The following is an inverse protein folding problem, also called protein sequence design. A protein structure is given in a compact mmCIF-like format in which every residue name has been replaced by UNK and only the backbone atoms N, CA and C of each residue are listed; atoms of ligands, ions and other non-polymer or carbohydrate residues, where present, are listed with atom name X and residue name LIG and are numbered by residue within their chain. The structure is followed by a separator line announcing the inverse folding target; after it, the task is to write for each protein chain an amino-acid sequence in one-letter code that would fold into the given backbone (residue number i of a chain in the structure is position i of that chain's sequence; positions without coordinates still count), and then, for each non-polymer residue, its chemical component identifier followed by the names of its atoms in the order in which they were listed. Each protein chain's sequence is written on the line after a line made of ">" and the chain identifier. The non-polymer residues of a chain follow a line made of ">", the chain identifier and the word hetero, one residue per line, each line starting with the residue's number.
data_IF_910310493096
#
_entry.id   IF_910310493096
#
_cell.length_a   1.000
_cell.length_b   1.000
_cell.length_c   1.000
_cell.angle_alpha   90.00
_cell.angle_beta   90.00
_cell.angle_gamma   90.00
#
_symmetry.space_group_name_H-M   'P 1'
#
loop_
_entity.id
_entity.type
_entity.pdbx_description
1 polymer ?
#
# COMPACT_ATOMS: atom_id res chain seq x y z
N UNK A 1 -52.60 -40.20 -4.79
CA UNK A 1 -51.33 -41.32 -4.88
C UNK A 1 -50.47 -40.09 -5.20
N UNK A 2 -49.67 -39.78 -4.57
CA UNK A 2 -48.56 -38.80 -4.86
C UNK A 2 -47.42 -39.58 -4.72
N UNK A 3 -46.48 -39.21 -6.51
CA UNK A 3 -45.77 -39.73 -6.92
C UNK A 3 -44.50 -38.67 -6.16
N UNK A 4 -43.33 -39.49 -5.67
CA UNK A 4 -42.22 -39.05 -5.14
C UNK A 4 -41.32 -39.40 -6.38
N UNK A 5 -41.03 -37.87 -6.61
CA UNK A 5 -39.59 -37.56 -7.70
C UNK A 5 -38.49 -38.17 -6.93
N UNK A 6 -38.00 -39.09 -8.13
CA UNK A 6 -36.68 -40.16 -7.79
C UNK A 6 -35.49 -39.05 -7.36
N UNK A 7 -34.33 -38.87 -7.23
CA UNK A 7 -32.99 -38.86 -6.59
C UNK A 7 -32.73 -38.43 -8.23
N UNK A 8 -31.96 -37.18 -8.65
CA UNK A 8 -31.09 -36.69 -9.23
C UNK A 8 -30.04 -37.18 -9.34
N UNK A 9 -29.58 -37.52 -10.56
CA UNK A 9 -28.01 -38.47 -10.49
C UNK A 9 -26.96 -37.19 -10.35
N UNK A 10 -25.87 -37.35 -9.94
CA UNK A 10 -25.12 -36.69 -9.35
C UNK A 10 -24.00 -36.55 -9.79
N UNK A 11 -24.75 -35.04 -10.23
CA UNK A 11 -23.69 -34.30 -11.51
C UNK A 11 -22.60 -34.26 -11.30
N UNK A 12 -21.73 -35.06 -12.60
CA UNK A 12 -19.90 -35.41 -12.64
C UNK A 12 -19.47 -34.29 -12.49
N UNK A 13 -18.76 -33.81 -10.80
CA UNK A 13 -17.91 -32.50 -10.76
C UNK A 13 -16.44 -32.72 -11.59
N UNK A 14 -16.56 -31.54 -12.17
CA UNK A 14 -15.25 -31.10 -13.20
C UNK A 14 -14.18 -30.99 -12.05
N UNK A 15 -13.16 -31.81 -11.98
CA UNK A 15 -11.73 -31.64 -11.63
C UNK A 15 -11.19 -30.72 -12.31
N UNK A 16 -11.15 -29.48 -10.93
CA UNK A 16 -10.27 -28.65 -11.54
C UNK A 16 -8.88 -28.20 -11.43
N UNK A 17 -8.03 -28.45 -13.00
CA UNK A 17 -7.48 -29.24 -13.00
C UNK A 17 -6.19 -27.74 -12.26
N UNK A 18 -6.66 -26.53 -11.86
CA UNK A 18 -5.62 -25.90 -10.85
C UNK A 18 -6.42 -25.56 -9.34
N UNK A 19 -5.44 -25.62 -8.33
CA UNK A 19 -5.60 -25.68 -7.46
C UNK A 19 -5.38 -24.08 -6.47
N UNK A 20 -6.27 -23.81 -6.42
CA UNK A 20 -5.70 -21.71 -5.64
C UNK A 20 -4.67 -22.01 -4.70
N UNK A 21 -3.80 -21.53 -4.22
CA UNK A 21 -2.80 -20.80 -3.66
C UNK A 21 -2.90 -19.81 -2.99
N UNK A 22 -3.01 -18.58 -3.53
CA UNK A 22 -3.38 -17.19 -3.00
C UNK A 22 -4.19 -16.32 -4.09
N UNK A 23 -5.33 -15.61 -3.00
CA UNK A 23 -5.87 -14.38 -3.98
C UNK A 23 -5.67 -13.34 -2.59
N UNK A 24 -4.76 -12.18 -3.36
CA UNK A 24 -4.70 -10.93 -3.03
C UNK A 24 -6.10 -10.07 -3.67
N UNK A 25 -5.92 -9.50 -3.00
CA UNK A 25 -7.30 -8.46 -3.66
C UNK A 25 -6.78 -6.29 -2.80
N UNK A 26 -6.21 -5.77 -3.74
CA UNK A 26 -5.78 -4.64 -3.47
C UNK A 26 -7.17 -3.50 -3.57
N UNK A 27 -7.04 -2.80 -2.23
CA UNK A 27 -8.59 -2.06 -1.80
C UNK A 27 -8.33 -0.99 -1.00
N UNK A 28 -8.37 -0.03 -1.65
CA UNK A 28 -8.32 1.67 -1.37
C UNK A 28 -9.55 2.79 -1.06
N UNK A 29 -9.55 3.11 0.29
CA UNK A 29 -10.80 4.40 0.28
C UNK A 29 -11.24 5.04 -0.69
N UNK A 30 -10.34 5.60 -1.29
CA UNK A 30 -10.70 6.44 -2.96
C UNK A 30 -11.64 6.06 -3.52
N UNK A 31 -11.48 4.82 -4.00
CA UNK A 31 -12.05 4.22 -4.60
C UNK A 31 -13.89 3.84 -4.49
N UNK A 32 -14.49 5.38 -3.95
CA UNK A 32 -16.03 4.94 -3.46
C UNK A 32 -16.95 4.51 -4.38
N UNK A 33 -16.35 4.53 -6.20
CA UNK A 33 -17.42 4.41 -7.09
C UNK A 33 -17.23 2.96 -7.42
N UNK A 34 -16.26 1.92 -7.06
CA UNK A 34 -15.83 0.97 -7.11
C UNK A 34 -15.85 0.22 -5.88
N UNK A 35 -16.94 0.29 -5.05
CA UNK A 35 -16.47 -0.41 -3.60
C UNK A 35 -15.48 -1.04 -3.62
N UNK A 36 -14.60 -0.04 -3.54
CA UNK A 36 -12.59 0.40 -2.80
C UNK A 36 -11.98 -0.73 -3.75
N UNK A 37 -12.19 -1.47 -4.79
CA UNK A 37 -11.01 -1.81 -5.84
C UNK A 37 -10.30 -0.72 -5.90
N UNK A 38 -9.15 -1.11 -6.02
CA UNK A 38 -8.05 -0.34 -6.31
C UNK A 38 -7.09 -0.78 -7.82
N UNK A 39 -7.49 -0.37 -9.15
CA UNK A 39 -6.85 -0.44 -9.68
C UNK A 39 -5.50 0.28 -10.37
N UNK A 40 -5.04 0.76 -9.30
CA UNK A 40 -3.81 1.76 -9.78
C UNK A 40 -2.26 1.15 -9.48
N UNK A 41 -2.15 -0.20 -9.48
CA UNK A 41 -0.72 -1.52 -9.77
C UNK A 41 -1.06 -2.37 -10.76
N UNK A 42 0.21 -2.31 -11.70
CA UNK A 42 0.39 -3.55 -12.10
C UNK A 42 1.25 -4.20 -11.54
N UNK A 43 0.92 -5.96 -11.79
CA UNK A 43 1.43 -6.78 -10.39
C UNK A 43 2.61 -7.62 -11.03
N UNK A 44 3.62 -7.54 -10.47
CA UNK A 44 5.21 -8.27 -11.79
C UNK A 44 5.64 -9.40 -10.75
N UNK A 45 6.05 -10.39 -10.82
CA UNK A 45 6.60 -11.54 -10.21
C UNK A 45 7.93 -11.20 -10.47
N UNK A 46 8.89 -11.11 -9.30
CA UNK A 46 10.50 -11.09 -9.38
C UNK A 46 11.06 -12.21 -10.84
N UNK A 47 11.93 -12.07 -11.14
CA UNK A 47 12.71 -13.14 -11.86
C UNK A 47 13.15 -14.14 -11.06
N UNK A 48 13.47 -14.41 -9.92
CA UNK A 48 13.18 -15.38 -9.10
C UNK A 48 11.81 -16.17 -8.64
N UNK A 49 10.63 -15.30 -8.68
CA UNK A 49 9.14 -15.50 -8.58
C UNK A 49 9.10 -16.05 -9.83
N UNK A 50 9.11 -15.72 -10.99
CA UNK A 50 8.81 -16.46 -12.12
C UNK A 50 9.42 -17.67 -12.32
N UNK A 51 10.57 -17.98 -11.81
CA UNK A 51 11.46 -18.84 -12.18
C UNK A 51 11.03 -20.41 -11.21
N UNK A 52 10.46 -19.64 -9.98
CA UNK A 52 9.77 -20.76 -9.14
C UNK A 52 8.79 -21.01 -9.16
N UNK A 53 7.72 -20.22 -9.47
CA UNK A 53 6.28 -20.45 -9.89
C UNK A 53 6.64 -21.60 -11.40
N UNK A 54 7.10 -21.32 -12.07
CA UNK A 54 7.38 -22.19 -13.45
C UNK A 54 7.70 -23.80 -12.68
N UNK A 55 9.03 -24.04 -12.18
CA UNK A 55 9.30 -24.84 -11.45
C UNK A 55 8.58 -25.51 -11.29
N UNK A 56 8.11 -25.36 -10.31
CA UNK A 56 6.86 -25.60 -9.12
C UNK A 56 5.52 -26.10 -9.81
N UNK A 57 5.43 -25.58 -11.32
CA UNK A 57 3.99 -25.65 -11.80
C UNK A 57 2.77 -24.96 -11.44
N UNK A 58 3.22 -23.54 -10.67
CA UNK A 58 2.09 -22.32 -10.49
C UNK A 58 1.85 -21.48 -11.69
N UNK A 59 0.81 -21.36 -11.86
CA UNK A 59 0.84 -20.05 -12.63
C UNK A 59 0.06 -18.95 -11.66
N UNK A 60 0.23 -17.79 -12.39
CA UNK A 60 0.02 -15.87 -11.92
C UNK A 60 -0.83 -15.45 -12.82
N UNK A 61 -2.03 -15.03 -11.99
CA UNK A 61 -2.92 -14.51 -12.70
C UNK A 61 -2.90 -12.83 -12.21
N UNK A 62 -3.10 -11.66 -13.14
CA UNK A 62 -3.29 -10.18 -12.43
C UNK A 62 -4.98 -9.62 -13.00
N UNK A 63 -5.64 -9.46 -11.89
CA UNK A 63 -6.91 -9.12 -12.23
C UNK A 63 -7.39 -7.58 -12.00
N UNK A 64 -6.70 -6.77 -12.16
CA UNK A 64 -6.30 -5.42 -12.13
C UNK A 64 -6.16 -4.86 -10.79
N UNK A 65 -7.15 -5.17 -9.71
CA UNK A 65 -7.45 -4.99 -8.47
C UNK A 65 -6.73 -6.12 -7.77
N UNK A 66 -5.56 -6.64 -8.27
CA UNK A 66 -5.17 -7.69 -7.54
C UNK A 66 -4.87 -8.77 -8.28
N UNK A 67 -4.09 -9.80 -7.58
CA UNK A 67 -3.85 -11.00 -8.61
C UNK A 67 -4.07 -12.26 -7.58
N UNK A 68 -3.53 -13.66 -7.92
CA UNK A 68 -4.13 -15.14 -7.68
C UNK A 68 -2.76 -16.02 -8.25
N UNK A 69 -2.58 -16.67 -7.11
CA UNK A 69 -1.36 -17.77 -7.77
C UNK A 69 -2.01 -19.09 -7.47
N UNK A 70 -2.14 -19.98 -8.30
CA UNK A 70 -2.73 -21.15 -8.75
C UNK A 70 -1.56 -22.63 -8.70
N UNK A 71 -1.70 -23.60 -8.26
CA UNK A 71 -0.69 -24.93 -8.89
C UNK A 71 -1.51 -25.87 -9.55
N UNK A 72 -0.96 -26.23 -10.57
CA UNK A 72 -1.32 -27.23 -11.37
C UNK A 72 -1.44 -29.21 -10.47
N UNK A 73 -2.57 -29.18 -10.27
CA UNK A 73 -2.94 -30.54 -9.20
C UNK A 73 -1.87 -31.16 -9.18
N UNK A 74 -1.34 -31.81 -10.62
CA UNK A 74 -0.45 -32.84 -11.17
C UNK A 74 1.19 -32.38 -10.31
N UNK A 75 1.13 -31.31 -10.30
CA UNK A 75 2.62 -30.56 -9.87
C UNK A 75 2.71 -30.55 -8.26
N UNK A 76 1.48 -30.65 -7.29
CA UNK A 76 1.47 -30.61 -5.59
C UNK A 76 2.48 -31.12 -5.16
N UNK A 77 2.42 -32.77 -5.51
CA UNK A 77 3.92 -33.52 -5.16
C UNK A 77 5.47 -32.94 -5.29
N UNK A 78 5.46 -32.31 -6.45
CA UNK A 78 7.06 -31.59 -6.18
C UNK A 78 6.76 -30.16 -5.40
N UNK A 79 5.58 -29.62 -5.00
CA UNK A 79 6.01 -28.47 -4.21
C UNK A 79 5.94 -29.04 -2.36
N UNK A 80 5.03 -29.86 -2.15
CA UNK A 80 5.11 -30.66 -0.99
C UNK A 80 6.85 -31.37 -1.00
N UNK A 81 7.62 -31.58 -1.85
CA UNK A 81 8.54 -31.78 -1.75
C UNK A 81 9.91 -31.10 -1.70
N UNK A 82 9.39 -30.02 -1.87
CA UNK A 82 10.52 -28.76 -2.07
C UNK A 82 10.43 -28.25 -0.83
N UNK A 83 8.74 -27.88 -0.10
CA UNK A 83 9.15 -27.35 0.91
C UNK A 83 9.24 -28.05 2.20
N UNK A 84 10.00 -29.52 1.34
CA UNK A 84 10.12 -30.38 3.07
C UNK A 84 9.10 -30.83 3.91
N UNK A 85 8.41 -30.55 3.34
CA UNK A 85 6.83 -30.76 3.74
C UNK A 85 6.73 -32.56 4.08
N UNK A 86 7.46 -33.58 3.16
CA UNK A 86 7.10 -34.84 2.89
C UNK A 86 8.55 -35.37 4.00
N UNK A 87 9.34 -34.39 4.65
CA UNK A 87 10.60 -34.76 5.13
C UNK A 87 9.86 -34.64 6.59
N UNK A 88 10.46 -35.79 7.24
CA UNK A 88 10.29 -36.42 8.98
C UNK A 88 11.50 -35.02 9.65
N UNK A 89 11.56 -33.71 9.23
CA UNK A 89 12.47 -33.08 10.02
C UNK A 89 12.70 -32.67 11.27
N UNK A 90 13.17 -33.31 12.13
CA UNK A 90 13.22 -33.17 13.52
C UNK A 90 12.83 -32.02 14.01
N UNK A 91 11.87 -32.29 15.34
CA UNK A 91 11.19 -30.97 15.98
C UNK A 91 12.34 -29.90 16.34
N UNK A 92 12.05 -28.67 15.66
CA UNK A 92 13.02 -27.91 15.80
C UNK A 92 14.56 -27.32 15.02
N UNK A 93 14.15 -28.25 13.92
CA UNK A 93 14.99 -27.94 12.53
C UNK A 93 13.79 -26.83 11.76
N UNK A 94 14.65 -25.57 11.39
CA UNK A 94 13.47 -24.61 10.96
C UNK A 94 13.36 -25.02 9.88
N UNK A 95 11.95 -25.12 9.45
CA UNK A 95 11.36 -25.91 8.03
C UNK A 95 11.76 -24.60 7.06
N UNK A 96 12.08 -25.71 5.87
CA UNK A 96 12.10 -24.98 4.14
C UNK A 96 11.32 -24.54 3.93
N UNK A 97 11.38 -22.71 4.34
CA UNK A 97 10.13 -22.34 3.73
C UNK A 97 10.79 -21.42 2.04
N UNK A 98 9.42 -21.14 1.43
CA UNK A 98 9.93 -20.37 0.44
C UNK A 98 8.57 -19.27 -0.02
N UNK A 99 9.19 -18.34 -0.42
CA UNK A 99 8.44 -17.25 -0.68
C UNK A 99 8.26 -16.75 -2.15
N UNK A 100 7.22 -16.21 -2.55
CA UNK A 100 7.05 -15.68 -3.87
C UNK A 100 6.64 -14.25 -3.40
N UNK A 101 7.76 -12.94 -4.46
CA UNK A 101 7.80 -12.02 -4.63
C UNK A 101 7.17 -11.34 -5.55
N UNK A 102 6.61 -10.35 -5.14
CA UNK A 102 5.59 -9.46 -6.66
C UNK A 102 6.13 -8.12 -5.83
N UNK A 103 6.36 -7.65 -7.31
CA UNK A 103 6.52 -6.28 -7.28
C UNK A 103 5.06 -5.48 -7.50
N UNK A 104 4.72 -4.37 -6.83
CA UNK A 104 3.61 -3.90 -7.29
C UNK A 104 3.86 -2.49 -7.77
N UNK A 105 3.46 -2.31 -9.19
CA UNK A 105 4.29 -1.04 -9.98
C UNK A 105 2.87 -0.22 -9.98
N UNK A 106 3.48 1.24 -9.44
CA UNK A 106 1.93 2.30 -9.60
C UNK A 106 2.14 2.30 -10.94
N UNK A 107 0.51 2.55 -11.75
CA UNK A 107 0.24 2.66 -13.17
C UNK A 107 -0.49 4.41 -12.61
N UNK A 108 -0.95 4.81 -11.99
CA UNK A 108 -1.34 6.07 -11.42
C UNK A 108 -0.26 6.93 -10.62
N UNK A 109 -0.10 7.92 -11.83
CA UNK A 109 1.22 9.07 -10.96
C UNK A 109 0.40 9.61 -10.00
N UNK A 110 -0.51 10.04 -9.58
CA UNK A 110 -1.45 10.47 -8.44
C UNK A 110 -1.65 9.68 -7.39
N UNK A 111 -1.22 8.31 -7.46
CA UNK A 111 -1.64 7.45 -6.39
C UNK A 111 -0.98 7.75 -4.78
N UNK A 112 0.09 8.58 -4.89
CA UNK A 112 0.64 9.20 -3.32
C UNK A 112 0.28 10.25 -2.58
N UNK A 113 -0.56 11.01 -3.53
CA UNK A 113 -1.30 12.08 -3.51
C UNK A 113 -3.01 11.86 -3.08
N UNK A 114 -3.36 10.70 -3.28
CA UNK A 114 -4.52 10.03 -3.23
C UNK A 114 -4.52 9.16 -1.81
N UNK A 115 -3.59 8.86 -1.39
CA UNK A 115 -3.15 7.64 -0.15
C UNK A 115 -2.61 8.33 0.85
N UNK A 116 -2.98 7.65 2.09
CA UNK A 116 -2.31 7.71 3.68
C UNK A 116 -0.85 7.69 3.40
N UNK A 117 0.03 8.06 2.93
CA UNK A 117 1.06 8.26 2.80
C UNK A 117 2.11 9.68 3.07
N UNK A 118 3.07 9.86 3.80
CA UNK A 118 4.07 10.69 3.61
C UNK A 118 4.04 11.51 2.27
N UNK A 119 3.78 12.61 2.00
CA UNK A 119 3.67 13.09 0.62
C UNK A 119 5.17 13.17 -0.01
N UNK A 120 6.13 12.96 0.46
CA UNK A 120 7.43 12.88 0.19
C UNK A 120 7.99 11.85 0.54
N UNK A 121 6.88 10.48 0.07
CA UNK A 121 7.48 9.40 -0.32
C UNK A 121 7.58 9.05 -2.08
N UNK A 122 8.71 8.36 -2.10
CA UNK A 122 9.73 8.17 -3.27
C UNK A 122 9.55 7.18 -3.14
N UNK A 123 9.70 5.91 -4.41
CA UNK A 123 9.39 4.67 -4.39
C UNK A 123 11.06 3.92 -4.99
N UNK A 124 11.62 5.24 -4.89
CA UNK A 124 13.07 5.06 -5.38
C UNK A 124 13.91 5.32 -4.20
N UNK A 125 13.66 5.99 -3.38
CA UNK A 125 14.32 5.83 -1.95
C UNK A 125 13.61 5.17 -0.85
N UNK A 126 12.57 5.18 -1.02
CA UNK A 126 11.69 4.51 0.21
C UNK A 126 10.29 3.26 -0.89
N UNK A 127 9.95 2.17 0.19
CA UNK A 127 9.49 1.00 -0.83
C UNK A 127 7.99 0.50 0.67
N UNK A 128 7.22 -0.07 0.20
CA UNK A 128 5.93 -0.40 1.03
C UNK A 128 6.87 -1.56 1.30
N UNK A 129 6.54 -2.48 2.23
CA UNK A 129 6.45 -3.83 2.22
C UNK A 129 5.56 -4.62 2.99
N UNK A 130 4.70 -5.42 2.25
CA UNK A 130 3.66 -6.45 2.40
C UNK A 130 4.14 -7.86 2.34
N UNK A 131 3.79 -8.71 3.82
CA UNK A 131 3.78 -10.04 3.54
C UNK A 131 2.83 -10.72 4.79
N UNK A 132 2.73 -11.64 4.19
CA UNK A 132 1.68 -12.93 4.66
C UNK A 132 1.62 -13.50 6.12
N UNK A 133 2.99 -13.50 6.76
CA UNK A 133 3.10 -13.22 8.14
C UNK A 133 3.43 -12.04 8.88
N UNK A 134 2.62 -10.95 8.62
CA UNK A 134 1.73 -9.60 9.08
C UNK A 134 0.57 -9.36 8.86
N UNK A 135 -0.33 -10.30 8.92
CA UNK A 135 -1.06 -10.57 9.08
C UNK A 135 -2.62 -10.10 10.11
N UNK A 136 -4.02 -9.49 10.15
CA UNK A 136 -5.08 -9.39 10.84
C UNK A 136 -5.92 -9.86 10.27
N UNK A 137 -6.71 -10.40 11.17
CA UNK A 137 -7.86 -11.26 10.76
C UNK A 137 -8.95 -10.05 10.13
N UNK A 138 -9.44 -9.93 9.02
CA UNK A 138 -10.99 -9.05 8.79
C UNK A 138 -11.85 -9.80 7.92
N UNK A 139 -13.20 -8.73 7.66
CA UNK A 139 -14.13 -9.77 7.39
C UNK A 139 -14.45 -10.21 6.77
N UNK A 140 -13.47 -10.21 5.34
CA UNK A 140 -13.04 -11.14 3.60
C UNK A 140 -12.06 -11.89 3.95
N UNK A 141 -11.25 -12.32 4.88
CA UNK A 141 -9.99 -12.74 4.66
C UNK A 141 -8.67 -12.51 6.08
N UNK A 142 -7.85 -12.91 5.25
CA UNK A 142 -6.65 -12.11 6.01
C UNK A 142 -6.13 -10.47 5.36
N UNK A 143 -5.49 -10.04 6.35
CA UNK A 143 -5.68 -8.27 6.05
C UNK A 143 -3.92 -7.93 6.06
N UNK A 144 -3.00 -7.60 5.24
CA UNK A 144 -1.85 -7.79 4.88
C UNK A 144 -1.65 -5.88 5.63
N UNK A 145 -0.61 -6.14 6.46
CA UNK A 145 0.07 -4.61 7.34
C UNK A 145 -0.71 -5.09 8.82
N UNK A 146 -1.13 -4.01 9.42
CA UNK A 146 -1.82 -3.53 10.73
C UNK A 146 -3.37 -3.16 10.63
N UNK A 147 -3.93 -3.17 12.03
CA UNK A 147 -5.07 -2.56 12.32
C UNK A 147 -5.41 -1.02 11.59
N UNK A 148 -4.22 -0.49 11.66
CA UNK A 148 -5.06 1.07 10.87
C UNK A 148 -4.78 0.73 9.04
N UNK A 149 -4.30 -0.34 8.86
CA UNK A 149 -4.10 -0.76 7.22
C UNK A 149 -2.44 -0.66 6.55
N UNK A 150 -2.44 -0.24 5.09
CA UNK A 150 -1.10 -0.56 4.96
C UNK A 150 -1.07 1.18 4.25
N UNK A 151 -0.14 1.54 5.40
CA UNK A 151 0.58 3.13 5.50
C UNK A 151 2.13 3.11 5.58
N UNK A 152 2.67 4.67 6.24
CA UNK A 152 3.70 4.90 6.43
C UNK A 152 4.90 4.00 7.54
N UNK A 153 3.84 3.40 8.27
CA UNK A 153 4.62 2.35 8.91
C UNK A 153 5.04 1.18 8.32
N UNK A 154 4.47 0.80 7.23
CA UNK A 154 5.37 -0.06 6.28
C UNK A 154 6.16 -0.15 5.39
N UNK A 155 6.70 1.35 5.45
CA UNK A 155 7.71 2.17 4.50
C UNK A 155 8.73 2.01 4.93
N UNK A 156 10.12 1.54 4.55
CA UNK A 156 10.93 1.01 4.59
C UNK A 156 12.29 1.46 3.43
N UNK A 157 12.99 1.89 4.02
CA UNK A 157 14.51 2.75 3.09
C UNK A 157 14.99 1.26 2.00
N UNK A 158 14.79 2.05 0.65
CA UNK A 158 15.56 1.00 -0.57
C UNK A 158 16.64 1.28 -0.30
N UNK A 159 17.28 -0.13 -0.74
CA UNK A 159 19.04 -0.02 -1.00
C UNK A 159 19.28 -0.26 -2.50
N UNK A 160 20.24 0.13 -2.79
CA UNK A 160 20.79 -0.03 -4.25
C UNK A 160 21.39 -1.92 -4.36
N UNK A 161 22.79 -1.93 -4.64
CA UNK A 161 23.34 -3.25 -4.64
C UNK A 161 24.63 -3.83 -3.52
N UNK A 162 24.70 -2.18 -2.31
CA UNK A 162 24.93 -2.57 -0.88
C UNK A 162 24.16 -1.76 0.06
N UNK A 163 24.49 -2.48 1.17
CA UNK A 163 24.20 -1.81 2.67
C UNK A 163 25.13 -1.71 3.70
N UNK A 164 25.16 0.36 4.15
CA UNK A 164 25.94 -0.11 5.08
C UNK A 164 25.80 0.03 6.25
N UNK A 165 26.15 -0.55 7.35
CA UNK A 165 25.82 -0.61 8.96
C UNK A 165 27.08 -0.49 9.71
N UNK A 166 27.10 0.79 10.47
CA UNK A 166 27.76 1.22 11.10
C UNK A 166 27.68 0.42 12.94
N UNK A 167 28.67 -0.59 13.27
CA UNK A 167 28.46 -1.43 14.53
C UNK A 167 29.67 -1.14 15.41
N UNK A 168 29.70 -1.26 16.48
CA UNK A 168 30.58 -1.06 17.59
C UNK A 168 31.82 -1.86 17.56
N UNK A 169 33.24 -1.88 17.67
CA UNK A 169 34.29 -2.66 17.53
C UNK A 169 34.21 -3.53 18.24
N UNK A 170 34.51 -4.68 17.32
CA UNK A 170 34.38 -5.78 17.85
C UNK A 170 33.19 -6.97 17.76
N UNK A 171 32.21 -6.62 17.72
CA UNK A 171 30.87 -7.07 17.03
C UNK A 171 30.97 -7.60 15.94
N UNK A 172 30.65 -8.85 16.17
CA UNK A 172 29.80 -9.85 14.85
C UNK A 172 28.31 -9.23 14.25
N UNK A 173 28.35 -8.61 13.08
CA UNK A 173 27.41 -8.23 12.34
C UNK A 173 26.98 -9.74 11.06
N UNK A 174 25.93 -9.87 10.75
CA UNK A 174 25.22 -10.92 10.05
C UNK A 174 23.99 -10.17 9.01
N UNK A 175 24.31 -10.02 8.03
CA UNK A 175 22.76 -9.68 7.02
C UNK A 175 21.68 -10.80 6.94
N UNK A 176 20.28 -10.59 7.14
CA UNK A 176 19.74 -12.11 7.85
C UNK A 176 18.39 -11.86 6.36
N UNK A 177 17.99 -12.53 6.10
CA UNK A 177 16.94 -12.65 5.18
C UNK A 177 15.42 -12.50 6.11
N UNK A 178 14.41 -12.68 4.98
CA UNK A 178 12.76 -12.73 6.17
C UNK A 178 12.73 -13.55 7.29
N UNK A 179 12.94 -14.78 7.39
CA UNK A 179 13.61 -15.66 8.25
C UNK A 179 14.90 -15.60 9.48
N UNK A 180 15.29 -14.35 9.43
CA UNK A 180 15.96 -13.89 10.11
C UNK A 180 17.32 -14.95 9.56
N UNK A 181 17.58 -15.82 9.34
CA UNK A 181 19.12 -16.83 8.40
C UNK A 181 19.75 -16.08 7.88
N UNK A 182 21.25 -15.72 8.40
CA UNK A 182 22.25 -15.08 7.28
C UNK A 182 22.47 -15.99 6.02
N UNK A 183 22.03 -14.96 5.23
CA UNK A 183 22.35 -14.90 4.36
C UNK A 183 24.02 -14.97 3.80
N UNK A 184 24.43 -16.10 2.91
CA UNK A 184 25.50 -17.00 2.56
C UNK A 184 26.96 -15.96 2.57
N UNK A 185 26.57 -14.51 2.06
CA UNK A 185 27.85 -13.97 2.06
C UNK A 185 27.87 -12.54 2.97
N UNK A 186 27.54 -12.49 4.19
CA UNK A 186 27.56 -11.63 5.03
C UNK A 186 27.23 -12.24 6.83
N UNK A 187 28.72 -12.29 7.13
CA UNK A 187 29.26 -12.61 8.44
C UNK A 187 30.66 -11.59 8.62
N UNK A 188 30.60 -10.48 9.13
CA UNK A 188 31.85 -10.26 8.95
C UNK A 188 32.24 -9.14 10.73
N UNK A 189 33.36 -9.42 10.66
CA UNK A 189 33.55 -8.44 12.42
C UNK A 189 34.15 -7.14 12.14
N UNK A 190 32.96 -6.41 12.68
CA UNK A 190 33.23 -4.85 12.17
C UNK A 190 34.07 -4.06 13.54
N UNK A 191 35.23 -3.28 12.49
CA UNK A 191 35.71 -2.24 13.25
C UNK A 191 35.22 -0.70 12.87
N UNK A 192 34.08 -0.91 12.83
CA UNK A 192 33.52 0.33 11.96
C UNK A 192 32.29 0.09 11.04
N UNK A 193 32.23 0.77 10.14
CA UNK A 193 31.26 0.53 9.10
C UNK A 193 31.76 -0.26 8.16
N UNK A 194 30.70 -1.83 8.26
CA UNK A 194 31.12 -2.87 7.04
C UNK A 194 29.42 -2.59 6.07
N UNK A 195 29.66 -2.99 4.73
CA UNK A 195 29.53 -3.15 3.54
C UNK A 195 28.86 -4.62 3.64
N UNK A 196 27.57 -4.39 2.95
CA UNK A 196 27.34 -5.63 2.79
C UNK A 196 27.02 -5.46 1.07
N UNK A 197 27.38 -6.56 0.09
CA UNK A 197 26.86 -6.45 -1.22
C UNK A 197 25.23 -7.21 -1.09
N UNK A 198 24.61 -6.70 -2.10
CA UNK A 198 23.27 -7.24 -2.59
C UNK A 198 23.16 -7.90 -3.82
N UNK A 199 23.84 -7.10 -4.24
CA UNK A 199 24.08 -7.74 -6.14
C UNK A 199 24.18 -9.30 -6.00
N UNK A 200 22.85 -9.70 -6.66
CA UNK A 200 22.87 -11.16 -6.76
C UNK A 200 22.04 -11.86 -5.94
N UNK A 201 22.00 -11.17 -4.44
CA UNK A 201 20.52 -11.90 -4.19
C UNK A 201 19.01 -11.82 -4.41
N UNK A 202 17.77 -12.03 -4.09
CA UNK A 202 16.88 -12.45 -4.50
C UNK A 202 16.39 -10.79 -3.65
N UNK A 203 15.19 -10.02 -4.30
CA UNK A 203 14.61 -9.11 -4.25
C UNK A 203 14.39 -9.31 -2.58
N UNK A 204 13.85 -8.37 -2.23
CA UNK A 204 13.25 -8.74 -0.67
C UNK A 204 13.67 -7.90 0.98
N UNK A 205 13.45 -7.99 1.72
CA UNK A 205 13.34 -7.04 2.92
C UNK A 205 14.86 -8.39 3.64
N UNK A 206 15.79 -7.36 3.63
CA UNK A 206 16.82 -8.08 4.93
C UNK A 206 17.05 -7.32 5.72
N UNK A 207 17.97 -7.79 7.12
CA UNK A 207 17.75 -6.51 8.29
C UNK A 207 19.05 -7.04 8.93
N UNK A 208 19.78 -6.53 9.79
CA UNK A 208 21.22 -6.49 10.25
C UNK A 208 21.32 -7.21 11.66
N UNK A 209 21.45 -8.97 11.82
CA UNK A 209 21.39 -9.17 13.27
C UNK A 209 22.93 -8.67 13.46
N UNK A 210 23.30 -8.73 15.24
CA UNK A 210 24.67 -8.52 15.53
C UNK A 210 24.32 -9.47 16.91
N UNK A 211 25.92 -10.20 17.60
CA UNK A 211 25.76 -10.63 18.60
C UNK A 211 25.73 -9.71 19.84
N UNK A 212 26.05 -8.29 19.65
CA UNK A 212 25.67 -7.38 20.67
C UNK A 212 24.14 -6.75 20.50
N UNK A 213 23.49 -7.26 21.10
CA UNK A 213 22.16 -6.83 21.24
C UNK A 213 21.87 -5.58 21.75
N UNK A 214 22.90 -4.69 22.16
CA UNK A 214 23.29 -3.17 21.86
C UNK A 214 22.82 -2.22 20.52
N UNK A 215 23.55 -3.39 19.64
CA UNK A 215 23.54 -2.87 18.23
C UNK A 215 22.34 -2.58 17.71
N UNK A 216 22.34 -1.95 16.91
CA UNK A 216 21.21 -0.88 15.99
C UNK A 216 21.03 -2.39 15.08
N UNK A 217 19.48 -2.64 15.08
CA UNK A 217 18.80 -3.41 13.82
C UNK A 217 18.35 -2.23 12.75
N UNK A 218 19.12 -2.28 11.45
CA UNK A 218 19.30 -2.02 10.63
C UNK A 218 18.58 -2.72 9.68
N UNK A 219 17.51 -1.95 9.23
CA UNK A 219 16.37 -2.85 7.83
C UNK A 219 16.15 -2.23 6.69
N UNK A 220 16.17 -2.73 5.68
CA UNK A 220 16.19 -2.05 4.51
C UNK A 220 15.09 -3.08 3.07
N UNK A 221 15.04 -2.54 2.00
CA UNK A 221 14.42 -3.37 1.04
C UNK A 221 15.60 -3.20 -0.34
N UNK A 222 16.27 -4.81 -0.03
CA UNK A 222 16.76 -4.82 -1.70
C UNK A 222 15.72 -4.92 -2.93
N UNK A 223 16.15 -3.75 -3.67
CA UNK A 223 15.17 -3.56 -4.78
C UNK A 223 15.97 -2.78 -6.07
N UNK A 224 16.65 -3.53 -6.71
CA UNK A 224 17.40 -3.22 -7.71
C UNK A 224 16.58 -2.06 -8.44
N UNK A 225 18.00 -0.74 -9.17
CA UNK A 225 17.64 0.28 -9.23
C UNK A 225 17.27 -0.14 -10.83
N UNK A 226 16.36 -0.80 -10.96
CA UNK A 226 15.98 -0.85 -12.35
C UNK A 226 14.43 -0.62 -12.39
N UNK A 227 13.80 -0.18 -13.87
CA UNK A 227 12.70 -0.30 -14.61
C UNK A 227 12.25 -1.67 -13.92
N UNK A 228 10.61 -2.57 -13.68
CA UNK A 228 9.93 -1.20 -13.28
C UNK A 228 10.03 -0.73 -12.15
N UNK A 229 10.03 0.31 -11.58
CA UNK A 229 10.35 1.02 -10.05
C UNK A 229 9.09 0.61 -9.43
N UNK A 230 8.69 0.05 -8.46
CA UNK A 230 7.93 -0.51 -7.43
C UNK A 230 7.38 0.10 -6.29
N UNK A 231 6.07 0.78 -6.19
CA UNK A 231 6.08 1.51 -4.80
C UNK A 231 5.60 0.35 -3.25
N UNK A 232 5.46 -0.98 -3.94
CA UNK A 232 5.32 -2.00 -2.59
C UNK A 232 5.97 -3.63 -3.09
N UNK A 233 6.85 -4.01 -2.48
CA UNK A 233 7.02 -5.61 -2.66
C UNK A 233 6.32 -6.26 -1.69
N UNK A 234 6.02 -7.06 -2.07
CA UNK A 234 4.99 -8.08 -1.64
C UNK A 234 5.62 -9.59 -1.67
N UNK A 235 5.68 -10.53 -0.32
CA UNK A 235 6.19 -11.54 -0.25
C UNK A 235 5.17 -12.62 0.72
N UNK A 236 5.05 -13.48 -0.67
CA UNK A 236 3.79 -14.31 -0.09
C UNK A 236 4.91 -15.81 0.48
N UNK A 237 4.69 -16.23 1.59
CA UNK A 237 5.46 -17.22 1.88
C UNK A 237 4.51 -18.48 1.84
N UNK A 238 4.62 -19.50 1.49
CA UNK A 238 3.81 -20.74 0.89
C UNK A 238 4.09 -21.76 2.02
N UNK A 239 5.04 -21.79 3.67
CA UNK A 239 4.97 -22.06 4.47
C UNK A 239 5.22 -21.32 5.67
N UNK A 240 4.54 -22.02 6.66
CA UNK A 240 4.80 -21.06 8.39
C UNK A 240 6.55 -20.95 8.31
N UNK A 241 7.34 -20.06 8.53
CA UNK A 241 8.77 -20.30 8.92
C UNK A 241 9.38 -20.67 10.10
N UNK A 242 8.04 -20.46 11.41
CA UNK A 242 8.50 -20.95 12.89
C UNK A 242 7.16 -20.84 12.76
N UNK A 243 6.60 -21.46 14.38
CA UNK A 243 5.45 -21.82 15.01
C UNK A 243 4.72 -20.49 15.65
N UNK A 244 5.67 -19.32 15.67
CA UNK A 244 5.49 -18.20 16.35
C UNK A 244 5.38 -16.79 15.18
N UNK A 245 5.72 -17.14 14.03
CA UNK A 245 5.82 -15.98 13.14
C UNK A 245 4.20 -16.34 12.45
N UNK A 246 3.33 -14.87 12.10
CA UNK A 246 1.95 -15.10 11.63
C UNK A 246 1.26 -15.97 12.09
N UNK A 247 -0.03 -16.15 11.63
CA UNK A 247 -1.03 -16.63 11.39
C UNK A 247 -1.20 -17.92 10.90
N UNK A 248 -1.34 -19.28 10.75
CA UNK A 248 -1.38 -20.26 10.23
C UNK A 248 -2.09 -19.90 9.06
N UNK A 249 -3.14 -19.41 8.84
CA UNK A 249 -4.06 -19.70 7.99
C UNK A 249 -3.95 -18.48 7.03
N UNK A 250 -2.76 -17.82 7.07
CA UNK A 250 -2.20 -16.97 6.27
C UNK A 250 -1.20 -17.64 5.46
N UNK A 251 -1.17 -18.98 5.22
CA UNK A 251 -0.22 -19.53 4.48
C UNK A 251 -0.95 -20.62 3.61
N UNK A 252 -0.43 -21.09 2.62
CA UNK A 252 -1.41 -21.96 2.16
C UNK A 252 -1.40 -23.54 2.13
N UNK A 253 0.19 -23.81 2.34
CA UNK A 253 0.13 -25.26 2.74
C UNK A 253 0.42 -25.65 4.17
N UNK A 254 -0.06 -26.39 4.92
CA UNK A 254 0.23 -26.66 6.43
C UNK A 254 1.27 -27.86 6.18
N UNK A 255 1.51 -27.67 7.92
CA UNK A 255 2.24 -29.41 7.67
C UNK A 255 2.46 -30.43 7.52
N UNK A 256 0.66 -30.69 7.03
CA UNK A 256 0.58 -32.25 6.96
C UNK A 256 0.74 -32.00 4.96
N UNK A 257 0.88 -30.95 4.55
CA UNK A 257 1.19 -30.80 3.34
C UNK A 257 -0.28 -30.51 2.65
N UNK A 258 -1.29 -30.40 3.31
CA UNK A 258 -2.57 -29.81 3.10
C UNK A 258 -2.66 -28.28 2.82
N UNK A 259 -3.07 -28.34 1.02
CA UNK A 259 -3.34 -27.03 0.17
C UNK A 259 -4.63 -26.54 0.69
N UNK A 260 -4.58 -25.12 1.80
CA UNK A 260 -6.04 -24.45 1.30
C UNK A 260 -5.56 -23.26 1.16
N UNK A 261 -6.34 -22.54 0.44
CA UNK A 261 -6.15 -21.43 -0.42
C UNK A 261 -6.38 -20.72 0.55
N UNK A 262 -5.83 -19.35 0.48
CA UNK A 262 -5.66 -18.22 1.26
C UNK A 262 -5.77 -16.74 0.29
N UNK A 263 -7.02 -16.26 0.94
CA UNK A 263 -7.30 -15.32 0.73
C UNK A 263 -6.70 -13.34 1.64
N UNK A 264 -5.93 -13.00 0.64
CA UNK A 264 -5.24 -11.74 1.84
C UNK A 264 -6.04 -10.48 0.81
N UNK A 265 -6.41 -9.53 1.42
CA UNK A 265 -6.54 -8.15 1.48
C UNK A 265 -5.58 -6.92 1.64
N UNK A 266 -5.27 -6.15 0.37
CA UNK A 266 -4.50 -5.08 0.58
C UNK A 266 -4.80 -3.99 0.60
N UNK A 267 -5.21 -3.20 2.07
CA UNK A 267 -5.98 -2.09 2.32
C UNK A 267 -4.98 -0.70 2.14
N UNK A 268 -5.57 0.14 1.37
CA UNK A 268 -4.71 1.43 1.25
C UNK A 268 -6.10 2.30 2.34
N UNK A 269 -5.56 3.01 2.80
CA UNK A 269 -6.51 4.69 3.53
C UNK A 269 -5.97 5.85 2.30
N UNK A 270 -7.33 6.35 2.14
CA UNK A 270 -7.11 7.72 1.15
C UNK A 270 -6.72 8.96 2.17
N UNK A 271 -6.12 9.50 1.56
CA UNK A 271 -5.69 10.99 2.26
C UNK A 271 -6.23 11.69 2.79
N UNK A 272 -6.14 12.08 4.19
CA UNK A 272 -6.99 12.84 4.58
C UNK A 272 -6.46 14.68 4.36
N UNK A 273 -7.10 15.87 3.59
CA UNK A 273 -6.22 16.87 3.24
C UNK A 273 -7.42 18.53 3.82
N UNK A 274 -6.64 19.92 4.12
CA UNK A 274 -7.06 20.48 4.25
C UNK A 274 -7.50 20.76 3.43
N UNK A 275 -8.65 21.55 2.95
CA UNK A 275 -9.60 22.25 1.76
C UNK A 275 -9.27 23.69 1.78
N UNK A 276 -8.79 24.45 0.71
CA UNK A 276 -8.46 25.56 0.42
C UNK A 276 -9.53 26.06 -0.80
N UNK A 277 -10.23 26.91 -0.56
CA UNK A 277 -11.31 27.70 -1.52
C UNK A 277 -10.45 28.87 -1.13
N UNK A 278 -9.85 28.92 -2.85
CA UNK A 278 -9.69 30.33 -3.18
C UNK A 278 -10.38 30.66 -3.93
N UNK A 279 -11.32 31.79 -3.67
CA UNK A 279 -12.67 32.55 -4.09
C UNK A 279 -11.92 33.79 -4.65
N UNK A 280 -12.13 34.39 -6.29
CA UNK A 280 -11.78 35.46 -7.10
C UNK A 280 -12.79 35.75 -7.38
N UNK A 281 -12.67 37.31 -7.39
CA UNK A 281 -13.45 37.42 -8.09
C UNK A 281 -13.43 37.79 -9.50
N UNK A 282 -14.07 38.10 -10.41
CA UNK A 282 -14.49 37.89 -11.46
C UNK A 282 -14.38 39.37 -12.56
N UNK A 283 -13.19 39.96 -12.68
CA UNK A 283 -13.11 41.42 -12.84
C UNK A 283 -12.29 42.15 -12.12
N UNK A 284 -11.63 43.62 -12.94
CA UNK A 284 -10.50 44.11 -11.61
C UNK A 284 -11.10 44.92 -10.43
N UNK A 285 -12.34 45.21 -10.29
CA UNK A 285 -12.57 46.48 -9.22
C UNK A 285 -13.38 45.65 -8.59
N UNK A 286 -14.73 44.32 -8.09
CA UNK A 286 -14.97 43.71 -7.25
C UNK A 286 -14.36 43.25 -6.27
N UNK A 287 -15.31 43.70 -4.84
CA UNK A 287 -14.57 43.27 -3.47
C UNK A 287 -15.74 42.18 -3.46
N UNK A 288 -15.59 41.18 -2.43
CA UNK A 288 -16.50 40.52 -2.04
C UNK A 288 -16.89 41.36 -0.51
N UNK A 289 -18.33 41.25 -0.39
CA UNK A 289 -18.34 41.90 1.01
C UNK A 289 -18.65 40.84 2.29
N UNK A 290 -18.48 41.11 3.39
CA UNK A 290 -18.00 40.74 4.66
C UNK A 290 -18.85 39.34 4.98
N UNK A 291 -20.34 39.04 4.50
CA UNK A 291 -20.59 38.08 4.53
C UNK A 291 -20.75 37.10 3.71
N UNK A 292 -19.56 37.32 3.05
CA UNK A 292 -19.27 35.75 2.09
C UNK A 292 -19.04 34.45 3.13
N UNK A 293 -19.35 33.73 2.45
CA UNK A 293 -19.23 32.38 3.40
C UNK A 293 -19.21 30.99 2.78
N UNK A 294 -18.67 29.98 3.27
CA UNK A 294 -19.23 28.54 2.45
C UNK A 294 -19.69 28.00 3.52
N UNK A 295 -20.93 27.30 3.28
CA UNK A 295 -21.47 26.59 4.44
C UNK A 295 -21.62 24.83 3.83
N UNK A 296 -21.41 24.02 4.93
CA UNK A 296 -21.90 22.66 4.33
C UNK A 296 -21.79 22.05 5.22
N UNK A 297 -21.89 20.35 5.34
CA UNK A 297 -21.59 19.03 6.50
C UNK A 297 -20.13 18.73 6.53
N UNK A 298 -19.48 17.97 7.69
CA UNK A 298 -18.19 17.44 7.70
C UNK A 298 -17.63 18.92 8.66
N UNK A 299 -17.46 20.41 8.04
CA UNK A 299 -16.26 21.09 8.52
C UNK A 299 -16.83 22.22 8.74
N UNK A 300 -16.31 23.10 9.04
CA UNK A 300 -16.15 24.68 9.31
C UNK A 300 -15.21 25.56 7.96
N UNK A 301 -15.53 26.66 7.89
CA UNK A 301 -14.42 27.50 7.31
C UNK A 301 -13.34 28.74 7.92
N UNK A 302 -11.96 28.94 8.19
CA UNK A 302 -11.59 30.15 8.70
C UNK A 302 -11.51 30.92 7.14
N UNK A 303 -12.44 32.08 6.76
CA UNK A 303 -12.13 33.10 6.42
C UNK A 303 -10.73 33.88 6.42
N UNK A 304 -10.15 34.24 5.56
CA UNK A 304 -9.11 34.99 5.43
C UNK A 304 -8.82 35.54 3.89
N UNK A 305 -8.01 36.50 3.45
CA UNK A 305 -7.77 37.24 2.46
C UNK A 305 -6.25 37.19 2.17
N UNK A 306 -5.95 36.89 0.84
CA UNK A 306 -4.90 36.32 0.20
C UNK A 306 -4.32 37.44 -1.16
N UNK A 307 -3.09 37.60 -1.14
CA UNK A 307 -2.97 37.75 -2.57
C UNK A 307 -2.24 36.64 -3.72
N UNK A 308 -2.89 36.81 -4.31
CA UNK A 308 -2.63 35.77 -5.57
C UNK A 308 -0.73 36.00 -6.41
N UNK A 309 0.13 35.16 -6.30
CA UNK A 309 1.10 35.65 -7.30
C UNK A 309 0.63 36.38 -8.54
N UNK A 310 -0.07 36.39 -9.58
CA UNK A 310 -0.53 36.96 -10.21
C UNK A 310 -1.21 38.99 -9.64
N UNK A 311 -1.35 38.70 -8.95
CA UNK A 311 -1.68 40.07 -8.08
C UNK A 311 -2.99 40.30 -7.59
N UNK A 312 -4.06 39.45 -7.94
CA UNK A 312 -5.72 39.39 -7.83
C UNK A 312 -5.32 39.10 -6.52
N UNK A 313 -6.71 39.40 -5.39
CA UNK A 313 -7.26 39.07 -4.23
C UNK A 313 -7.86 37.99 -4.10
N UNK A 314 -7.73 37.39 -3.41
CA UNK A 314 -8.77 36.00 -3.24
C UNK A 314 -9.24 35.80 -1.84
N UNK A 315 -10.12 36.17 -1.49
CA UNK A 315 -10.53 35.17 0.09
C UNK A 315 -10.43 34.04 -0.03
N UNK A 316 -9.63 33.58 0.76
CA UNK A 316 -9.00 32.32 1.20
C UNK A 316 -9.84 31.70 2.16
N UNK A 317 -10.76 30.46 1.62
CA UNK A 317 -11.64 29.48 3.40
C UNK A 317 -10.65 28.33 2.75
N UNK A 318 -10.23 28.33 4.56
CA UNK A 318 -9.59 27.04 4.71
C UNK A 318 -10.44 26.11 5.76
N UNK A 319 -10.41 25.01 5.43
CA UNK A 319 -11.02 23.97 6.51
C UNK A 319 -10.78 23.81 7.60
N UNK A 320 -11.18 23.94 8.73
CA UNK A 320 -10.93 23.65 10.36
C UNK A 320 -10.44 22.33 10.57
N UNK A 321 -10.84 20.76 9.46
CA UNK A 321 -10.62 20.00 10.04
C UNK A 321 -10.47 19.01 8.57
N UNK A 322 -9.40 18.11 8.64
CA UNK A 322 -8.88 17.78 7.27
C UNK A 322 -10.41 16.42 6.75
N UNK A 323 -10.21 16.79 5.60
CA UNK A 323 -11.65 15.82 4.86
C UNK A 323 -10.81 14.67 3.92
N UNK A 324 -11.28 13.03 4.06
CA UNK A 324 -11.14 12.24 3.12
C UNK A 324 -11.47 12.35 1.77
N UNK A 325 -10.05 12.03 1.23
CA UNK A 325 -10.64 12.04 -0.15
C UNK A 325 -11.09 11.22 -1.13
N UNK A 326 -11.78 11.26 -1.86
CA UNK A 326 -13.04 10.10 -2.92
C UNK A 326 -12.41 10.46 -4.15
N UNK A 327 -12.66 9.56 -4.93
CA UNK A 327 -13.25 9.79 -6.12
C UNK A 327 -14.42 10.27 -6.43
N UNK A 328 -15.22 9.84 -5.89
CA UNK A 328 -16.72 11.23 -5.41
C UNK A 328 -16.67 11.42 -4.65
N UNK A 329 -16.74 12.83 -4.21
CA UNK A 329 -16.67 13.59 -2.97
C UNK A 329 -17.98 13.35 -2.44
N UNK A 330 -18.51 12.63 -0.84
CA UNK A 330 -19.83 13.22 -0.22
C UNK A 330 -19.78 14.17 0.28
N UNK A 331 -18.76 15.13 0.14
CA UNK A 331 -18.99 16.61 1.08
C UNK A 331 -20.02 17.61 -0.21
N UNK A 332 -20.47 18.48 0.15
CA UNK A 332 -21.27 19.21 -0.29
C UNK A 332 -21.36 19.83 0.18
N UNK A 333 -20.32 21.63 -0.86
CA UNK A 333 -20.34 23.25 0.20
C UNK A 333 -20.98 23.89 -0.53
N UNK A 334 -21.89 24.53 -0.17
CA UNK A 334 -22.09 25.65 -0.89
C UNK A 334 -21.76 26.79 -0.39
N UNK A 335 -21.17 28.42 -1.51
CA UNK A 335 -20.93 29.37 -1.54
C UNK A 335 -21.95 30.29 -1.76
N UNK A 336 -22.41 31.61 -0.13
CA UNK A 336 -23.48 32.27 -0.68
C UNK A 336 -22.63 33.59 0.29
N UNK A 337 -23.19 34.97 -0.77
CA UNK A 337 -22.70 36.20 -0.28
C UNK A 337 -23.44 37.03 -1.15
N UNK A 338 -22.45 38.08 -0.96
CA UNK A 338 -22.72 39.61 -1.83
C UNK A 338 -20.90 39.79 -2.35
N UNK A 339 -21.22 40.53 -3.83
CA UNK A 339 -19.72 41.35 -4.40
C UNK A 339 -20.39 42.56 -4.48
N UNK A 340 -19.51 43.59 -4.12
CA UNK A 340 -19.62 45.28 -4.07
C UNK A 340 -19.18 45.36 -5.58
N UNK A 341 -19.89 45.68 -6.44
CA UNK A 341 -19.01 46.63 -7.84
C UNK A 341 -18.85 48.14 -7.74
N UNK A 342 -17.57 48.86 -8.02
CA UNK A 342 -17.19 49.83 -8.56
C UNK A 342 -18.17 51.03 -8.57
N UNK A 343 -19.66 50.70 -8.73
CA UNK A 343 -20.39 51.44 -8.76
C UNK A 343 -21.33 51.47 -7.12
N UNK A 344 -21.08 51.11 -6.46
CA UNK A 344 -21.63 50.35 -5.13
C UNK A 344 -23.09 49.29 -5.91
N UNK A 345 -23.26 48.98 -6.36
CA UNK A 345 -24.16 47.67 -6.92
C UNK A 345 -23.84 46.72 -6.26
N UNK A 346 -24.76 45.40 -5.58
CA UNK A 346 -24.90 44.56 -5.39
C UNK A 346 -25.17 43.38 -5.59
N UNK A 347 -24.04 42.08 -6.32
CA UNK A 347 -24.72 41.60 -6.82
C UNK A 347 -24.82 40.15 -5.82
N UNK A 348 -25.51 39.19 -5.81
CA UNK A 348 -26.04 38.37 -5.34
C UNK A 348 -25.40 37.18 -5.41
N UNK A 349 -24.06 36.55 -4.77
CA UNK A 349 -23.48 35.14 -4.90
C UNK A 349 -23.62 34.11 -4.49
N UNK A 350 -24.34 32.91 -5.58
CA UNK A 350 -24.91 31.77 -5.14
C UNK A 350 -24.10 30.77 -6.29
N UNK A 351 -23.28 29.63 -5.15
CA UNK A 351 -23.01 28.48 -6.01
C UNK A 351 -23.34 27.32 -5.15
N UNK A 352 -24.54 26.96 -5.47
CA UNK A 352 -24.62 25.52 -4.61
C UNK A 352 -23.92 24.60 -4.39
N UNK A 353 -23.12 24.14 -5.09
CA UNK A 353 -22.28 22.62 -5.28
C UNK A 353 -21.24 23.57 -6.01
N UNK A 354 -19.99 23.54 -4.64
CA UNK A 354 -18.14 23.84 -5.04
C UNK A 354 -17.85 22.73 -5.21
N UNK A 355 -16.43 23.12 -6.21
CA UNK A 355 -15.93 21.63 -7.06
C UNK A 355 -15.14 21.24 -5.60
N UNK A 356 -15.18 19.64 -5.49
CA UNK A 356 -14.21 19.21 -4.86
C UNK A 356 -12.68 19.42 -5.18
N UNK A 357 -11.59 18.95 -3.78
CA UNK A 357 -10.27 18.70 -4.74
C UNK A 357 -9.98 17.93 -5.93
N UNK A 358 -8.44 18.33 -6.54
CA UNK A 358 -8.41 17.27 -7.37
C UNK A 358 -7.29 16.32 -6.87
N UNK A 359 -7.01 15.14 -6.55
CA UNK A 359 -6.26 14.21 -6.50
C UNK A 359 -4.76 14.33 -6.44
N UNK A 360 -4.49 15.68 -7.12
CA UNK A 360 -3.21 16.27 -7.09
C UNK A 360 -3.33 17.71 -7.90
N UNK A 361 -2.09 18.69 -7.23
CA UNK A 361 -1.35 18.43 -6.28
C UNK A 361 -1.79 18.34 -4.81
N UNK A 362 -1.04 17.73 -3.70
CA UNK A 362 -1.78 18.03 -2.43
C UNK A 362 0.16 18.69 -1.97
N UNK A 363 -0.59 19.65 -1.38
CA UNK A 363 0.97 20.39 -0.61
C UNK A 363 0.66 20.16 0.74
N UNK A 364 2.53 20.30 1.32
CA UNK A 364 2.70 19.79 2.48
C UNK A 364 2.29 20.89 3.28
N UNK A 365 1.54 20.77 4.58
CA UNK A 365 1.39 22.07 5.57
C UNK A 365 2.21 22.60 6.34
N UNK A 366 2.15 23.69 6.46
CA UNK A 366 3.05 24.45 7.28
C UNK A 366 3.26 23.89 8.75
N UNK A 367 2.63 22.87 9.30
CA UNK A 367 2.50 22.16 10.72
C UNK A 367 4.61 20.94 10.44
N UNK A 368 4.15 20.77 9.50
CA UNK A 368 5.59 20.24 8.90
C UNK A 368 5.32 18.30 9.05
N UNK A 369 4.19 18.07 9.17
CA UNK A 369 3.72 16.73 9.57
C UNK A 369 3.01 15.90 8.01
N UNK A 370 4.07 15.37 7.50
CA UNK A 370 4.46 14.41 6.15
C UNK A 370 3.02 14.06 5.94
N UNK A 371 2.27 13.78 6.63
CA UNK A 371 0.83 12.49 5.97
C UNK A 371 -0.32 13.65 5.67
N UNK A 372 -0.37 14.81 6.41
CA UNK A 372 -1.15 16.17 6.78
C UNK A 372 -0.88 16.81 4.84
N UNK A 373 -1.90 17.26 4.15
CA UNK A 373 -1.68 18.07 3.02
C UNK A 373 -2.79 18.70 2.72
N UNK A 374 -2.40 20.15 2.26
CA UNK A 374 -3.76 20.96 1.75
C UNK A 374 -4.10 20.62 0.44
N UNK A 375 -4.99 20.73 0.03
CA UNK A 375 -5.56 20.70 -1.56
C UNK A 375 -6.28 22.14 -1.68
N UNK A 376 -6.04 22.67 -2.82
CA UNK A 376 -6.33 24.11 -3.12
C UNK A 376 -7.54 24.12 -4.32
N UNK A 377 -8.21 24.76 -4.33
CA UNK A 377 -9.32 24.67 -5.38
C UNK A 377 -9.37 26.34 -5.69
N UNK A 378 -9.34 26.60 -7.23
CA UNK A 378 -9.64 28.03 -7.40
C UNK A 378 -11.03 28.07 -7.85
N UNK A 379 -11.99 29.18 -7.17
CA UNK A 379 -13.45 29.32 -7.61
C UNK A 379 -13.51 31.09 -7.89
N UNK A 380 -14.39 30.98 -9.77
CA UNK A 380 -13.63 32.62 -9.68
C UNK A 380 -15.28 32.65 -10.08
N UNK A 381 -15.76 33.81 -9.27
CA UNK A 381 -17.35 34.21 -9.23
C UNK A 381 -17.27 35.47 -9.73
#
# INVERSE_FOLDING_TARGET
>A
MNTVPSPTSPVRGVSLRYQPLFSVRITHDYYNMSAGQCPDFRIVPTPDCADLMRTLGMIFRDSGSGFSVAIDQAALPRLRAWTGVDSAAPAGSQGRWSRLTFLLVPENPGFIGITQLPITTSATRQNLHAWNGATIAGDQGQMLGDAKGFGAAALYPVTGTSMAVTAPAGSTVALVDLSGQPVPVAVDNSNGTTCFALSGLPYGRYSVASDNAAAFTATCLYVPDRPPVSLCLCDLLLTQPAADIGIPAAFPLAADGTVTPVALTLPFRSRDTFWRYYVVPQGRSGQFAPDLQITGPATSFVKTVEQLPNGDSAVLFSATKPLSMHQRSPYRFSLSGQRQGANGSRDEISVDWLPAPPATPVWPVKSGDPLTGASEIYVYV
#
